data_IF_630720310721
#
_entry.id   IF_630720310721
#
_cell.length_a   1.000
_cell.length_b   1.000
_cell.length_c   1.000
_cell.angle_alpha   90.00
_cell.angle_beta   90.00
_cell.angle_gamma   90.00
#
_symmetry.space_group_name_H-M   'P 1'
#
loop_
_entity.id
_entity.type
_entity.pdbx_description
1 polymer ?
#
# COMPACT_ATOMS: atom_id res chain seq x y z
N UNK A 1 -41.64 -3.47 -16.63
CA UNK A 1 -41.09 -3.10 -15.15
C UNK A 1 -39.82 -3.45 -14.65
N UNK A 2 -39.31 -2.03 -14.63
CA UNK A 2 -37.77 -2.28 -14.18
C UNK A 2 -37.76 -2.53 -12.52
N UNK A 3 -36.85 -3.47 -12.27
CA UNK A 3 -36.72 -3.71 -10.42
C UNK A 3 -35.48 -3.10 -9.90
N UNK A 4 -34.93 -2.03 -9.91
CA UNK A 4 -33.57 -1.37 -9.27
C UNK A 4 -33.56 -2.09 -7.83
N UNK A 5 -32.58 -1.90 -7.48
CA UNK A 5 -31.71 -2.31 -5.77
C UNK A 5 -31.64 -3.76 -5.43
N UNK A 6 -30.53 -4.01 -5.97
CA UNK A 6 -29.70 -5.32 -5.39
C UNK A 6 -28.58 -4.60 -5.10
N UNK A 7 -28.24 -3.63 -4.29
CA UNK A 7 -27.34 -2.75 -3.69
C UNK A 7 -26.63 -4.29 -2.76
N UNK A 8 -25.45 -5.03 -3.66
CA UNK A 8 -24.67 -6.03 -2.47
C UNK A 8 -23.87 -5.34 -1.03
N UNK A 9 -24.97 -5.14 -0.26
CA UNK A 9 -23.64 -4.64 1.07
C UNK A 9 -23.41 -6.12 1.67
N UNK A 10 -22.45 -6.05 2.58
CA UNK A 10 -21.66 -7.14 2.85
C UNK A 10 -22.85 -7.35 3.69
N UNK A 11 -22.94 -8.84 3.82
CA UNK A 11 -24.01 -9.42 4.81
C UNK A 11 -23.52 -9.39 6.22
N UNK A 12 -24.36 -8.71 7.37
CA UNK A 12 -24.69 -8.73 8.73
C UNK A 12 -23.83 -9.58 9.36
N UNK A 13 -22.64 -9.52 10.73
CA UNK A 13 -22.00 -10.35 11.03
C UNK A 13 -22.98 -10.93 12.28
N UNK A 14 -23.06 -12.78 11.76
CA UNK A 14 -24.24 -13.21 12.74
C UNK A 14 -23.21 -14.11 13.97
N UNK A 15 -22.50 -13.23 14.52
CA UNK A 15 -21.91 -13.98 15.62
C UNK A 15 -21.73 -12.84 17.17
N UNK A 16 -21.14 -13.10 18.48
CA UNK A 16 -21.33 -12.42 19.12
C UNK A 16 -20.71 -11.14 19.95
N UNK A 17 -20.03 -10.63 18.39
CA UNK A 17 -19.76 -9.02 18.51
C UNK A 17 -20.60 -8.24 18.24
N UNK A 18 -21.07 -7.60 19.53
CA UNK A 18 -21.82 -6.19 19.68
C UNK A 18 -21.89 -5.60 18.74
N UNK A 19 -22.85 -5.21 17.70
CA UNK A 19 -22.44 -4.43 16.97
C UNK A 19 -22.37 -2.95 17.66
N UNK A 20 -21.17 -2.13 17.33
CA UNK A 20 -20.68 -1.19 17.92
C UNK A 20 -21.19 -0.17 17.36
N UNK A 21 -22.61 0.10 18.24
CA UNK A 21 -23.99 1.51 18.07
C UNK A 21 -22.81 2.62 17.99
N UNK A 22 -22.11 2.95 16.90
CA UNK A 22 -21.71 4.52 16.67
C UNK A 22 -22.65 4.92 15.87
N UNK A 23 -22.88 5.56 16.38
CA UNK A 23 -23.90 6.76 15.72
C UNK A 23 -23.85 7.56 14.60
N UNK A 24 -23.09 7.11 13.51
CA UNK A 24 -22.63 7.25 12.51
C UNK A 24 -22.64 6.37 11.54
N UNK A 25 -23.88 6.63 10.43
CA UNK A 25 -23.97 5.91 9.20
C UNK A 25 -22.75 6.35 8.33
N UNK A 26 -22.57 4.67 7.74
CA UNK A 26 -21.53 4.49 6.75
C UNK A 26 -21.79 5.31 5.53
N UNK A 27 -20.86 6.33 5.73
CA UNK A 27 -21.36 7.45 4.03
C UNK A 27 -21.19 8.83 4.95
N UNK A 28 -21.83 8.79 6.16
CA UNK A 28 -21.70 10.30 6.61
C UNK A 28 -20.86 11.64 6.50
N UNK A 29 -19.30 11.00 6.09
CA UNK A 29 -18.42 11.80 6.05
C UNK A 29 -18.18 12.23 4.54
N UNK A 30 -18.51 11.66 3.86
CA UNK A 30 -18.15 11.77 2.22
C UNK A 30 -18.98 13.17 2.10
N UNK A 31 -17.78 13.95 1.78
CA UNK A 31 -17.88 15.28 1.41
C UNK A 31 -17.54 15.07 -0.63
N UNK A 32 -18.97 15.01 -1.09
CA UNK A 32 -19.06 14.42 -2.79
C UNK A 32 -18.92 16.20 -3.19
N UNK A 33 -17.81 16.40 -3.44
CA UNK A 33 -17.59 17.68 -4.11
C UNK A 33 -17.32 17.72 -5.42
N UNK A 34 -18.55 17.46 -5.96
CA UNK A 34 -19.11 17.20 -7.83
C UNK A 34 -18.09 18.63 -8.45
N UNK A 35 -17.09 17.71 -9.13
CA UNK A 35 -16.61 18.80 -10.11
C UNK A 35 -16.34 18.28 -11.30
N UNK A 36 -17.34 18.49 -12.28
CA UNK A 36 -17.34 18.42 -13.41
C UNK A 36 -17.96 16.76 -14.32
N UNK A 37 -17.75 16.81 -15.51
CA UNK A 37 -18.97 15.80 -16.02
C UNK A 37 -18.37 14.07 -15.92
N UNK A 38 -17.53 14.18 -14.85
CA UNK A 38 -16.70 12.93 -15.11
C UNK A 38 -16.35 13.29 -13.32
N UNK A 39 -17.01 12.47 -12.59
CA UNK A 39 -17.43 12.69 -11.24
C UNK A 39 -16.77 11.52 -10.45
N UNK A 40 -15.14 11.98 -10.44
CA UNK A 40 -13.96 11.51 -9.87
C UNK A 40 -14.10 12.09 -8.35
N UNK A 41 -14.80 11.20 -7.03
CA UNK A 41 -15.09 11.32 -6.00
C UNK A 41 -13.33 10.88 -5.81
N UNK A 42 -12.64 12.16 -5.35
CA UNK A 42 -10.72 12.05 -5.39
C UNK A 42 -10.87 13.46 -4.12
N UNK A 43 -10.01 12.97 -2.60
CA UNK A 43 -9.33 13.76 -1.93
C UNK A 43 -9.19 15.04 -3.14
N UNK A 44 -9.48 15.89 -3.45
CA UNK A 44 -9.59 17.32 -4.21
C UNK A 44 -8.37 17.41 -4.57
N UNK A 45 -7.55 18.15 -2.85
CA UNK A 45 -6.28 18.62 -2.51
C UNK A 45 -5.28 17.23 -2.83
N UNK A 46 -5.01 16.32 -2.21
CA UNK A 46 -3.78 15.64 -2.53
C UNK A 46 -3.75 14.87 -4.02
N UNK A 47 -4.89 14.74 -4.74
CA UNK A 47 -4.82 14.41 -6.43
C UNK A 47 -4.11 15.23 -6.84
N UNK A 48 -4.58 16.50 -7.08
CA UNK A 48 -4.24 17.71 -8.11
C UNK A 48 -2.56 18.31 -7.63
N UNK A 49 -1.85 18.13 -5.95
CA UNK A 49 -0.87 18.40 -5.90
C UNK A 49 0.03 17.12 -6.25
N UNK A 50 -0.20 15.78 -6.25
CA UNK A 50 0.80 14.63 -6.20
C UNK A 50 0.52 14.36 -7.53
N UNK A 51 -0.36 14.70 -8.63
CA UNK A 51 -0.21 15.19 -10.19
C UNK A 51 0.41 16.12 -10.88
N UNK A 52 -0.09 17.05 -10.49
CA UNK A 52 1.20 18.23 -10.70
C UNK A 52 2.33 18.46 -10.39
N UNK A 53 3.38 17.68 -9.30
CA UNK A 53 4.00 17.31 -9.17
C UNK A 53 4.70 16.60 -9.99
N UNK A 54 4.42 15.51 -10.21
CA UNK A 54 4.35 14.11 -11.03
C UNK A 54 4.65 14.91 -12.61
N UNK A 55 3.92 15.49 -13.01
CA UNK A 55 3.94 15.92 -14.46
C UNK A 55 4.94 17.27 -14.21
N UNK A 56 4.84 17.67 -13.40
CA UNK A 56 6.08 18.77 -13.49
C UNK A 56 7.57 18.24 -13.77
N UNK A 57 7.51 16.95 -12.20
CA UNK A 57 8.72 16.46 -13.04
C UNK A 57 9.18 16.24 -13.50
N UNK A 58 7.77 15.30 -14.43
CA UNK A 58 8.46 14.31 -15.75
C UNK A 58 8.97 15.77 -16.81
N UNK A 59 8.28 16.38 -17.49
CA UNK A 59 8.31 17.99 -18.22
C UNK A 59 10.15 18.15 -17.92
N UNK A 60 10.08 18.55 -17.01
CA UNK A 60 11.32 19.22 -16.54
C UNK A 60 12.41 17.89 -16.85
N UNK A 61 12.31 16.51 -16.60
CA UNK A 61 13.29 15.78 -16.73
C UNK A 61 13.37 15.30 -18.06
N UNK A 62 12.37 15.76 -19.21
CA UNK A 62 12.45 15.15 -20.61
C UNK A 62 13.29 16.36 -20.85
N UNK A 63 12.77 17.41 -20.93
CA UNK A 63 13.35 18.96 -21.24
C UNK A 63 14.76 18.98 -20.82
N UNK A 64 15.27 18.76 -19.89
CA UNK A 64 16.44 19.14 -19.65
C UNK A 64 17.29 17.55 -19.09
N UNK A 65 17.50 16.83 -20.02
CA UNK A 65 17.73 15.21 -19.29
C UNK A 65 19.45 15.60 -19.06
N UNK A 66 20.35 16.04 -20.03
CA UNK A 66 21.85 16.17 -18.91
C UNK A 66 21.97 16.54 -17.10
N UNK A 67 20.80 17.98 -17.14
CA UNK A 67 21.09 18.46 -15.63
C UNK A 67 20.32 17.21 -14.89
N UNK A 68 19.00 16.41 -15.45
CA UNK A 68 18.45 15.54 -14.58
C UNK A 68 19.72 14.93 -14.06
N UNK A 69 20.37 14.03 -15.20
CA UNK A 69 21.22 12.67 -15.15
C UNK A 69 22.47 13.24 -14.10
N UNK A 70 22.89 14.19 -13.92
CA UNK A 70 24.28 15.34 -13.33
C UNK A 70 23.45 15.03 -12.00
N UNK A 71 22.48 15.55 -11.46
CA UNK A 71 21.63 15.78 -10.13
C UNK A 71 21.29 14.57 -9.82
N UNK A 72 20.82 13.66 -10.29
CA UNK A 72 20.27 12.05 -9.56
C UNK A 72 21.94 11.30 -9.91
N UNK A 73 23.20 11.34 -10.21
CA UNK A 73 24.26 10.84 -10.23
C UNK A 73 24.85 11.68 -8.78
N UNK A 74 24.71 12.56 -8.96
CA UNK A 74 25.26 13.29 -7.27
C UNK A 74 24.22 12.91 -6.57
N UNK A 75 22.89 12.69 -5.96
CA UNK A 75 21.68 12.91 -5.04
C UNK A 75 22.00 11.51 -4.68
N UNK A 76 21.84 9.97 -5.59
CA UNK A 76 22.25 8.74 -5.42
C UNK A 76 23.13 8.32 -4.27
N UNK A 77 24.24 9.02 -4.18
CA UNK A 77 25.16 8.26 -3.18
C UNK A 77 25.50 9.09 -1.74
N UNK A 78 25.00 10.61 -2.02
CA UNK A 78 24.44 11.31 -0.98
C UNK A 78 23.24 10.56 -0.01
N UNK A 79 22.24 10.03 -0.59
CA UNK A 79 20.97 9.73 -0.06
C UNK A 79 21.37 8.45 0.45
N UNK A 80 22.08 7.68 -0.32
CA UNK A 80 22.54 6.34 0.34
C UNK A 80 23.50 6.38 1.53
N UNK A 81 24.43 7.07 1.50
CA UNK A 81 25.28 7.11 2.87
C UNK A 81 24.80 8.05 3.67
N UNK A 82 23.98 8.67 3.58
CA UNK A 82 23.19 9.12 4.78
C UNK A 82 22.35 8.54 5.90
N UNK A 83 21.53 7.62 4.46
CA UNK A 83 20.52 6.80 4.76
C UNK A 83 20.41 5.23 5.17
N UNK A 84 21.66 4.98 4.92
CA UNK A 84 22.38 3.76 5.04
C UNK A 84 22.00 2.79 6.45
N UNK A 85 22.52 3.52 7.61
CA UNK A 85 22.40 3.48 8.85
C UNK A 85 21.01 3.13 9.16
N UNK A 86 20.36 4.30 8.82
CA UNK A 86 18.79 4.37 8.99
C UNK A 86 18.13 3.03 9.07
N UNK A 87 18.36 2.72 7.55
CA UNK A 87 17.94 2.00 6.77
C UNK A 87 17.76 0.31 7.30
N UNK A 88 19.63 -0.15 7.40
CA UNK A 88 19.24 -1.76 8.20
C UNK A 88 19.35 -1.43 9.66
N UNK A 89 19.66 -0.31 10.29
CA UNK A 89 19.30 -0.12 11.39
C UNK A 89 17.43 -0.26 12.10
N UNK A 90 16.68 0.47 10.99
CA UNK A 90 15.36 -0.21 11.19
C UNK A 90 15.00 -1.08 10.73
N UNK A 91 15.70 -2.07 9.64
CA UNK A 91 15.37 -3.47 8.93
C UNK A 91 15.89 -4.04 10.26
N UNK A 92 16.71 -4.12 11.13
CA UNK A 92 17.08 -5.23 12.19
C UNK A 92 15.99 -4.53 13.41
N UNK A 93 15.47 -3.75 13.76
CA UNK A 93 14.61 -3.05 14.59
C UNK A 93 13.07 -3.64 14.33
N UNK A 94 12.89 -3.52 13.09
CA UNK A 94 11.64 -4.39 12.54
C UNK A 94 11.51 -5.57 12.45
N UNK A 95 12.48 -6.27 12.54
CA UNK A 95 12.94 -7.78 12.49
C UNK A 95 13.20 -8.14 14.12
N UNK A 96 13.12 -7.56 15.12
CA UNK A 96 13.54 -7.96 16.38
C UNK A 96 12.16 -7.27 17.24
N UNK A 97 11.32 -6.75 16.19
CA UNK A 97 10.00 -6.32 17.07
C UNK A 97 8.78 -7.15 16.87
N UNK A 98 8.88 -7.57 15.32
CA UNK A 98 8.31 -8.85 14.57
C UNK A 98 8.40 -10.58 15.74
N UNK A 99 9.72 -10.37 16.00
CA UNK A 99 10.12 -11.47 16.89
C UNK A 99 9.30 -11.30 18.29
N UNK A 100 10.00 -10.19 18.83
CA UNK A 100 8.85 -9.90 20.11
C UNK A 100 7.53 -9.59 20.22
N UNK A 101 6.79 -9.28 18.66
CA UNK A 101 5.40 -9.86 19.11
C UNK A 101 5.10 -11.01 18.76
N UNK A 102 5.90 -11.91 18.20
CA UNK A 102 5.31 -13.82 18.39
C UNK A 102 5.85 -14.10 19.25
N UNK A 103 6.70 -13.70 20.38
CA UNK A 103 7.01 -14.43 21.62
C UNK A 103 6.01 -13.27 22.94
N UNK A 104 5.55 -12.23 22.51
CA UNK A 104 4.62 -11.39 23.51
C UNK A 104 3.33 -11.76 23.26
N UNK A 105 2.27 -11.38 24.51
CA UNK A 105 1.16 -12.04 24.48
C UNK A 105 0.34 -11.32 23.27
N UNK A 106 0.50 -10.25 22.70
CA UNK A 106 -0.07 -9.62 21.36
C UNK A 106 -0.01 -10.13 20.43
N UNK A 107 0.62 -11.47 20.00
CA UNK A 107 0.53 -12.07 18.92
C UNK A 107 -0.48 -13.22 19.11
N UNK A 108 -1.34 -13.25 20.02
CA UNK A 108 -2.82 -13.86 20.42
C UNK A 108 -3.35 -13.53 19.73
N UNK A 109 -3.56 -11.90 19.59
CA UNK A 109 -4.40 -11.43 18.94
C UNK A 109 -5.34 -11.55 17.79
N UNK A 110 -6.09 -12.18 17.33
CA UNK A 110 -6.69 -12.61 16.41
C UNK A 110 -7.65 -10.90 15.73
N UNK A 111 -6.84 -10.34 14.52
CA UNK A 111 -7.56 -8.94 13.58
C UNK A 111 -8.63 -9.70 13.13
N UNK A 112 -9.68 -9.17 13.87
CA UNK A 112 -11.20 -9.37 13.07
C UNK A 112 -11.64 -9.55 13.96
N UNK A 113 -11.55 -9.95 15.42
CA UNK A 113 -12.59 -9.94 16.98
C UNK A 113 -12.15 -11.59 17.19
N UNK A 114 -12.69 -11.95 18.70
CA UNK A 114 -12.27 -13.06 19.17
C UNK A 114 -12.53 -14.63 18.68
N UNK A 115 -13.98 -13.98 17.44
CA UNK A 115 -14.79 -15.50 17.00
C UNK A 115 -14.24 -15.23 15.03
N UNK A 116 -13.34 -14.77 14.90
CA UNK A 116 -12.72 -14.58 13.60
C UNK A 116 -12.07 -15.67 12.96
N UNK A 117 -13.35 -16.26 12.03
CA UNK A 117 -12.42 -17.83 11.34
C UNK A 117 -10.94 -17.19 9.96
N UNK A 118 -10.63 -17.48 9.60
CA UNK A 118 -9.79 -16.97 8.57
C UNK A 118 -10.61 -17.85 7.48
N UNK A 119 -10.86 -16.33 6.34
CA UNK A 119 -11.32 -16.21 5.16
C UNK A 119 -10.70 -17.69 4.03
N UNK A 120 -9.32 -17.50 3.93
CA UNK A 120 -8.82 -18.32 2.85
C UNK A 120 -7.94 -19.28 3.94
N UNK A 121 -7.97 -20.29 3.27
CA UNK A 121 -6.70 -21.79 3.50
C UNK A 121 -5.40 -21.21 3.75
N UNK A 122 -4.66 -21.75 4.80
CA UNK A 122 -3.42 -21.73 4.90
C UNK A 122 -2.05 -21.86 3.42
N UNK A 123 -2.62 -22.07 2.47
CA UNK A 123 -2.27 -22.55 0.91
C UNK A 123 -2.56 -21.00 0.26
N UNK A 124 -4.00 -20.51 0.06
CA UNK A 124 -3.85 -19.60 -0.56
C UNK A 124 -3.51 -18.65 0.24
N UNK A 125 -3.81 -18.33 1.62
CA UNK A 125 -2.96 -17.08 2.34
C UNK A 125 -1.70 -16.89 1.84
N UNK A 126 -0.69 -17.87 1.68
CA UNK A 126 0.98 -17.98 1.50
C UNK A 126 1.04 -17.71 0.17
N UNK A 127 0.01 -18.23 -0.80
CA UNK A 127 -0.07 -17.49 -1.82
C UNK A 127 0.02 -16.02 -2.31
N UNK A 128 -0.82 -15.70 -1.42
CA UNK A 128 -1.05 -13.89 -1.60
C UNK A 128 -0.24 -13.07 -1.08
N UNK A 129 0.73 -13.48 0.43
CA UNK A 129 2.22 -13.35 0.57
C UNK A 129 3.48 -13.45 -0.49
N UNK A 130 3.37 -14.22 -1.29
CA UNK A 130 4.46 -14.19 -1.76
C UNK A 130 3.96 -13.67 -3.37
N UNK A 131 3.22 -13.65 -3.87
CA UNK A 131 2.46 -12.66 -4.74
C UNK A 131 2.37 -11.52 -4.32
N UNK A 132 2.36 -10.74 -3.10
CA UNK A 132 2.34 -9.40 -3.31
C UNK A 132 3.94 -9.68 -2.76
N UNK A 133 5.18 -9.84 -2.60
CA UNK A 133 6.30 -9.65 -2.02
C UNK A 133 7.31 -9.93 -3.52
N UNK A 134 6.85 -10.58 -4.32
CA UNK A 134 7.52 -10.93 -5.41
C UNK A 134 7.03 -9.82 -6.49
N UNK A 135 8.24 -8.46 -6.42
CA UNK A 135 7.43 -7.36 -7.46
C UNK A 135 8.38 -7.51 -8.97
N UNK A 136 8.50 -6.41 -9.63
CA UNK A 136 9.07 -6.55 -11.08
C UNK A 136 10.55 -6.51 -10.85
N UNK A 137 11.21 -5.98 -10.03
CA UNK A 137 12.61 -6.09 -9.67
C UNK A 137 13.35 -7.01 -9.19
N UNK A 138 12.48 -8.58 -9.01
CA UNK A 138 13.51 -9.67 -9.17
C UNK A 138 13.06 -10.12 -10.23
N UNK A 139 12.15 -10.03 -11.44
CA UNK A 139 12.18 -10.54 -12.92
C UNK A 139 13.54 -9.94 -13.73
N UNK A 140 13.48 -8.62 -13.62
CA UNK A 140 14.88 -7.98 -14.00
C UNK A 140 15.86 -8.37 -13.41
N UNK A 141 16.00 -8.45 -12.29
CA UNK A 141 17.90 -8.93 -11.21
C UNK A 141 18.15 -10.49 -11.87
N UNK A 142 17.21 -11.48 -12.19
CA UNK A 142 17.12 -13.28 -12.66
C UNK A 142 17.82 -12.83 -13.80
N UNK A 143 16.89 -11.88 -14.76
CA UNK A 143 17.52 -11.99 -16.36
C UNK A 143 18.77 -11.23 -16.19
N UNK A 144 19.04 -10.06 -15.72
CA UNK A 144 20.59 -9.24 -15.87
C UNK A 144 21.64 -10.14 -15.30
N UNK A 145 21.05 -10.94 -14.30
CA UNK A 145 22.65 -11.45 -14.20
C UNK A 145 22.39 -13.01 -14.25
N UNK A 146 21.46 -13.33 -14.94
CA UNK A 146 21.48 -14.90 -16.15
C UNK A 146 22.29 -14.57 -16.94
N UNK A 147 22.06 -13.29 -17.91
CA UNK A 147 23.12 -12.69 -18.79
C UNK A 147 24.35 -12.38 -18.85
N UNK A 148 24.83 -11.84 -17.41
CA UNK A 148 26.42 -11.33 -17.03
C UNK A 148 26.80 -12.41 -16.71
N UNK A 149 26.75 -13.70 -16.49
CA UNK A 149 27.33 -14.89 -16.13
C UNK A 149 27.43 -16.08 -17.27
N UNK A 150 26.89 -15.79 -18.55
CA UNK A 150 27.16 -16.82 -19.46
C UNK A 150 28.15 -16.12 -20.49
#
# INVERSE_FOLDING_TARGET
MADETTNQGIPSPEGEADVINTGEEIGQDYVETQIGPSGADTHNPVFLVSGLVTVALLICALALPEQAAAFFNWLRPEVTSSVDRLFFGAADLFVLFCLFLIVSPWGKVRLGGNEATPDYNYLGWFAMLFAAGMGIGLMHQVLSDGFTGA
#
